data_IF_025813968884
#
_entry.id   IF_025813968884
#
_cell.length_a   1.000
_cell.length_b   1.000
_cell.length_c   1.000
_cell.angle_alpha   90.00
_cell.angle_beta   90.00
_cell.angle_gamma   90.00
#
_symmetry.space_group_name_H-M   'P 1'
#
loop_
_entity.id
_entity.type
_entity.pdbx_description
1 polymer ?
#
# COMPACT_ATOMS: atom_id res chain seq x y z
N UNK A 1 -20.62 -22.93 -22.43
CA UNK A 1 -19.81 -21.78 -22.70
C UNK A 1 -19.77 -20.37 -22.41
N UNK A 2 -19.03 -19.72 -21.22
CA UNK A 2 -19.51 -18.13 -20.96
C UNK A 2 -18.40 -17.62 -22.04
N UNK A 3 -19.19 -16.78 -22.66
CA UNK A 3 -18.53 -15.79 -23.53
C UNK A 3 -18.32 -14.67 -23.33
N UNK A 4 -16.77 -14.51 -23.10
CA UNK A 4 -16.33 -13.13 -21.78
C UNK A 4 -16.20 -12.09 -23.07
N UNK A 5 -17.41 -10.97 -23.27
CA UNK A 5 -17.18 -9.92 -24.61
C UNK A 5 -16.03 -9.00 -24.47
N UNK A 6 -15.44 -9.30 -23.10
CA UNK A 6 -13.85 -7.95 -23.26
C UNK A 6 -14.47 -6.76 -22.91
N UNK A 7 -15.79 -6.60 -22.66
CA UNK A 7 -16.85 -5.21 -22.83
C UNK A 7 -16.43 -4.32 -20.99
N UNK A 8 -16.25 -5.09 -20.20
CA UNK A 8 -15.73 -4.84 -18.68
C UNK A 8 -14.68 -4.18 -18.96
N UNK A 9 -13.97 -5.00 -19.45
CA UNK A 9 -12.41 -4.65 -18.85
C UNK A 9 -12.13 -3.71 -20.24
N UNK A 10 -12.92 -3.43 -21.43
CA UNK A 10 -12.53 -2.34 -22.28
C UNK A 10 -13.52 -0.89 -21.72
N UNK A 11 -14.00 -0.71 -20.75
CA UNK A 11 -14.68 0.37 -19.99
C UNK A 11 -14.16 0.66 -19.08
N UNK A 12 -13.25 -0.08 -18.33
CA UNK A 12 -12.62 0.38 -17.27
C UNK A 12 -11.17 0.91 -17.76
N UNK A 13 -10.59 0.05 -19.02
CA UNK A 13 -9.73 1.10 -19.47
C UNK A 13 -10.06 2.53 -20.04
N UNK A 14 -10.75 2.74 -20.83
CA UNK A 14 -11.48 3.77 -21.64
C UNK A 14 -11.11 4.74 -20.07
N UNK A 15 -12.28 4.38 -18.97
CA UNK A 15 -12.49 5.58 -18.11
C UNK A 15 -10.61 5.90 -17.09
N UNK A 16 -9.85 5.00 -17.24
CA UNK A 16 -8.51 5.16 -16.75
C UNK A 16 -7.91 5.92 -17.68
N UNK A 17 -8.13 5.17 -18.75
CA UNK A 17 -7.13 6.62 -19.99
C UNK A 17 -7.50 7.58 -20.14
N UNK A 18 -9.12 7.84 -20.07
CA UNK A 18 -9.45 9.34 -19.89
C UNK A 18 -8.95 10.50 -18.44
N UNK A 19 -8.94 9.48 -17.28
CA UNK A 19 -8.75 9.95 -15.61
C UNK A 19 -7.14 10.62 -15.80
N UNK A 20 -6.65 9.39 -16.27
CA UNK A 20 -5.06 9.31 -16.42
C UNK A 20 -4.25 10.56 -17.37
N UNK A 21 -5.05 10.93 -18.79
CA UNK A 21 -4.65 11.49 -19.44
C UNK A 21 -4.60 13.35 -18.98
N UNK A 22 -5.42 13.48 -17.67
CA UNK A 22 -5.34 14.47 -17.37
C UNK A 22 -4.65 14.88 -15.72
N UNK A 23 -3.96 13.65 -15.49
CA UNK A 23 -3.12 13.62 -14.07
C UNK A 23 -1.72 14.02 -14.63
N UNK A 24 -1.38 15.41 -13.64
CA UNK A 24 -0.33 15.52 -14.24
C UNK A 24 0.84 15.88 -12.96
N UNK A 25 0.58 14.57 -12.70
CA UNK A 25 1.65 14.74 -10.75
C UNK A 25 1.07 15.21 -9.99
N UNK A 26 1.76 15.68 -8.51
CA UNK A 26 1.64 15.88 -7.34
C UNK A 26 2.18 17.30 -7.24
N UNK A 27 1.85 18.39 -6.78
CA UNK A 27 2.27 19.65 -6.61
C UNK A 27 2.59 19.60 -5.38
N UNK A 28 3.51 20.02 -4.85
CA UNK A 28 3.70 20.09 -3.64
C UNK A 28 4.32 21.40 -3.59
N UNK A 29 3.29 22.53 -2.81
CA UNK A 29 3.67 23.84 -2.38
C UNK A 29 3.98 23.97 -1.29
N UNK A 30 5.35 24.61 -0.70
CA UNK A 30 5.61 25.52 0.38
C UNK A 30 6.00 26.84 0.26
N UNK A 31 5.58 27.44 1.21
CA UNK A 31 5.73 28.81 1.20
C UNK A 31 7.23 29.33 1.69
N UNK A 32 8.10 28.63 2.51
CA UNK A 32 9.21 28.51 2.51
C UNK A 32 10.45 27.85 2.39
N UNK A 33 10.36 27.10 0.92
CA UNK A 33 11.25 26.28 0.38
C UNK A 33 10.80 25.35 -0.98
N UNK A 34 11.69 25.53 -1.98
CA UNK A 34 11.75 24.84 -3.29
C UNK A 34 12.23 22.75 -3.08
N UNK A 35 13.21 23.25 -1.92
CA UNK A 35 13.61 21.67 -1.82
C UNK A 35 12.73 20.29 -1.28
N UNK A 36 11.26 21.01 -0.67
CA UNK A 36 10.21 19.69 -0.97
C UNK A 36 9.90 19.53 -1.83
N UNK A 37 9.73 20.81 -2.98
CA UNK A 37 9.48 20.17 -3.97
C UNK A 37 10.12 19.07 -5.08
N UNK A 38 11.52 19.31 -5.34
CA UNK A 38 12.61 18.51 -5.64
C UNK A 38 12.79 17.16 -5.04
N UNK A 39 12.48 17.16 -3.48
CA UNK A 39 12.71 15.97 -3.00
C UNK A 39 11.06 15.19 -3.44
N UNK A 40 9.84 15.67 -3.19
CA UNK A 40 8.75 15.07 -3.80
C UNK A 40 8.93 14.43 -5.37
N UNK A 41 9.58 15.27 -5.94
CA UNK A 41 9.85 15.10 -7.50
C UNK A 41 10.72 13.75 -7.74
N UNK A 42 11.80 13.31 -6.63
CA UNK A 42 12.18 11.80 -6.36
C UNK A 42 11.87 10.74 -6.22
N UNK A 43 10.98 11.20 -5.08
CA UNK A 43 9.65 10.63 -4.51
C UNK A 43 9.07 9.84 -5.42
N UNK A 44 7.85 10.67 -6.80
CA UNK A 44 7.48 10.36 -7.66
C UNK A 44 7.83 9.46 -8.35
N UNK A 45 9.41 10.17 -9.17
CA UNK A 45 10.32 9.40 -10.04
C UNK A 45 10.65 7.95 -9.75
N UNK A 46 10.94 7.89 -8.50
CA UNK A 46 11.77 6.84 -8.41
C UNK A 46 10.45 5.61 -8.05
N UNK A 47 9.69 6.05 -7.27
CA UNK A 47 8.49 5.09 -7.23
C UNK A 47 7.32 5.34 -8.35
N UNK A 48 7.48 5.75 -9.46
CA UNK A 48 6.84 5.36 -10.52
C UNK A 48 5.27 5.97 -9.88
N UNK A 49 5.02 6.80 -9.96
CA UNK A 49 3.56 7.23 -9.16
C UNK A 49 2.78 7.40 -10.38
N UNK A 50 2.87 7.59 -11.01
CA UNK A 50 2.30 7.75 -12.30
C UNK A 50 1.36 6.56 -12.67
N UNK A 51 2.42 5.35 -12.95
CA UNK A 51 2.04 4.09 -13.11
C UNK A 51 0.92 3.55 -12.07
N UNK A 52 1.68 4.08 -10.84
CA UNK A 52 0.90 3.23 -9.62
C UNK A 52 -0.19 3.80 -9.33
N UNK A 53 -0.54 5.18 -9.81
CA UNK A 53 -2.03 5.59 -9.99
C UNK A 53 -2.70 4.98 -11.07
N UNK A 54 -2.44 4.66 -12.11
CA UNK A 54 -2.82 3.92 -13.22
C UNK A 54 -3.33 2.62 -12.76
N UNK A 55 -2.44 1.85 -12.05
CA UNK A 55 -2.93 0.77 -11.49
C UNK A 55 -3.76 0.70 -10.15
N UNK A 56 -3.81 1.78 -9.24
CA UNK A 56 -5.06 2.19 -8.30
C UNK A 56 -6.56 2.15 -9.29
N UNK A 57 -6.51 3.13 -10.16
CA UNK A 57 -7.27 3.40 -10.57
C UNK A 57 -7.98 2.11 -11.54
N UNK A 58 -7.27 1.62 -12.36
CA UNK A 58 -7.79 -0.38 -12.89
C UNK A 58 -8.57 -1.01 -11.85
N UNK A 59 -7.20 -1.11 -10.74
CA UNK A 59 -8.54 -2.47 -9.05
C UNK A 59 -9.73 -1.41 -8.42
N UNK A 60 -9.66 -0.16 -8.36
CA UNK A 60 -10.91 0.57 -7.94
C UNK A 60 -12.20 0.41 -9.04
N UNK A 61 -11.80 -0.01 -10.30
CA UNK A 61 -12.84 -0.06 -11.13
C UNK A 61 -13.66 -1.42 -11.24
N UNK A 62 -12.72 -2.38 -10.53
CA UNK A 62 -12.65 -4.21 -10.27
C UNK A 62 -13.73 -4.24 -8.87
N UNK A 63 -12.53 -4.11 -8.18
CA UNK A 63 -12.74 -4.04 -6.38
C UNK A 63 -13.21 -3.46 -5.64
N UNK A 64 -12.81 -1.88 -6.20
CA UNK A 64 -13.54 -0.64 -5.29
C UNK A 64 -12.53 -0.45 -4.42
N UNK A 65 -12.49 -0.60 -3.25
CA UNK A 65 -11.32 -0.40 -2.41
C UNK A 65 -9.81 -0.24 -2.62
N UNK A 66 -8.69 0.41 -2.14
CA UNK A 66 -7.36 0.09 -1.67
C UNK A 66 -7.13 1.16 -0.50
N UNK A 67 -5.62 0.77 -0.31
CA UNK A 67 -4.81 1.63 -0.03
C UNK A 67 -3.49 2.17 -0.46
N UNK A 68 -2.71 3.03 0.21
CA UNK A 68 -1.44 3.37 -0.68
C UNK A 68 -0.58 2.89 0.76
N UNK A 69 0.33 2.23 0.53
CA UNK A 69 1.51 2.09 1.78
C UNK A 69 2.66 2.74 1.09
N UNK A 70 3.07 3.67 2.76
CA UNK A 70 4.47 4.00 2.76
C UNK A 70 5.44 3.60 3.64
N UNK A 71 5.94 3.26 2.83
CA UNK A 71 7.26 2.17 3.94
C UNK A 71 9.03 3.48 3.60
N UNK A 72 9.66 2.75 4.83
CA UNK A 72 11.39 2.80 4.83
C UNK A 72 12.10 1.82 4.52
N UNK A 73 12.89 1.35 3.61
CA UNK A 73 13.99 0.10 3.35
C UNK A 73 15.14 0.63 2.88
N UNK A 74 16.01 1.36 3.79
CA UNK A 74 17.51 2.30 3.26
C UNK A 74 18.09 0.71 2.42
N UNK A 75 18.46 -0.22 2.59
CA UNK A 75 18.81 -0.76 1.40
C UNK A 75 18.43 -1.14 0.28
N UNK A 76 16.49 -0.13 0.37
CA UNK A 76 16.07 -0.84 -1.24
C UNK A 76 16.05 0.65 -2.01
N UNK A 77 15.59 1.63 -1.11
CA UNK A 77 15.73 2.97 -1.41
C UNK A 77 16.24 3.71 -0.49
N UNK A 78 16.58 5.09 -1.27
CA UNK A 78 17.36 6.61 -0.33
C UNK A 78 15.87 7.43 -0.22
N UNK A 79 14.75 7.38 -0.93
CA UNK A 79 13.40 8.16 -0.84
C UNK A 79 12.29 6.90 -0.53
N UNK A 80 11.02 7.71 0.65
CA UNK A 80 10.05 6.74 0.96
C UNK A 80 9.41 5.95 -0.04
N UNK A 81 9.09 4.32 0.21
CA UNK A 81 8.55 3.46 -1.17
C UNK A 81 6.83 3.42 -0.74
N UNK A 82 6.23 3.85 -2.09
CA UNK A 82 4.89 4.37 -2.16
C UNK A 82 4.56 2.72 -2.59
N UNK A 83 3.90 2.10 -2.22
CA UNK A 83 3.24 1.17 -2.61
C UNK A 83 1.29 1.41 -2.93
N UNK A 84 0.88 0.34 -4.05
CA UNK A 84 -0.45 0.52 -3.33
C UNK A 84 -1.15 -1.37 -3.54
N UNK A 85 -2.20 -1.04 -3.45
CA UNK A 85 -2.83 -2.78 -2.46
C UNK A 85 -4.18 -2.16 -2.97
N UNK A 86 -4.65 -3.17 -3.93
CA UNK A 86 -6.04 -3.56 -3.59
C UNK A 86 -6.79 -4.07 -2.54
N UNK A 87 -8.23 -3.98 -2.67
CA UNK A 87 -9.21 -4.48 -1.12
C UNK A 87 -8.57 -6.00 -0.91
N UNK A 88 -8.29 -6.81 -1.68
CA UNK A 88 -8.44 -8.05 -1.43
C UNK A 88 -6.66 -8.54 -0.79
N UNK A 89 -6.23 -7.52 -0.21
CA UNK A 89 -4.54 -7.69 0.05
C UNK A 89 -4.65 -6.84 1.33
N UNK A 90 -5.44 -6.44 2.00
CA UNK A 90 -6.26 -5.21 2.90
C UNK A 90 -6.85 -5.62 3.67
N UNK A 91 -7.07 -4.89 5.25
CA UNK A 91 -8.73 -5.25 5.63
C UNK A 91 -7.99 -2.98 6.59
N UNK A 92 -9.88 -2.84 6.34
CA UNK A 92 -9.91 -1.54 7.47
C UNK A 92 -10.35 -1.76 8.81
N UNK A 93 -9.97 -0.88 9.68
CA UNK A 93 -10.07 -1.30 11.25
C UNK A 93 -11.30 0.10 11.21
N UNK A 94 -12.39 0.08 11.24
CA UNK A 94 -13.25 1.14 12.05
C UNK A 94 -13.80 1.27 13.30
N UNK A 95 -13.63 2.51 13.69
CA UNK A 95 -13.89 3.02 14.95
C UNK A 95 -15.18 4.26 14.94
N UNK A 96 -15.87 4.29 15.13
CA UNK A 96 -17.34 5.11 15.18
C UNK A 96 -17.52 5.65 13.30
N UNK A 97 -17.15 4.64 12.69
CA UNK A 97 -17.30 4.82 11.29
C UNK A 97 -16.40 5.68 10.09
N UNK A 98 -14.94 5.89 11.18
CA UNK A 98 -13.63 5.97 11.16
C UNK A 98 -12.95 5.02 10.75
N UNK A 99 -12.08 4.81 9.56
CA UNK A 99 -10.42 4.26 9.89
C UNK A 99 -9.48 4.37 10.94
N UNK A 100 -9.74 3.55 11.84
CA UNK A 100 -8.70 3.52 12.52
C UNK A 100 -7.22 3.00 12.28
N UNK A 101 -7.11 1.67 11.58
CA UNK A 101 -6.13 1.02 10.95
C UNK A 101 -6.21 0.49 9.32
N UNK A 102 -5.39 0.58 8.94
CA UNK A 102 -5.09 -0.24 7.26
C UNK A 102 -4.23 -1.43 7.61
N UNK A 103 -4.51 -2.80 7.37
CA UNK A 103 -3.59 -3.80 7.39
C UNK A 103 -3.64 -4.22 5.92
N UNK A 104 -2.58 -4.40 5.81
CA UNK A 104 -1.85 -5.43 4.92
C UNK A 104 -1.18 -6.90 5.01
N UNK A 105 -1.51 -7.53 4.08
CA UNK A 105 -1.82 -8.79 4.22
C UNK A 105 -0.11 -8.88 2.80
N UNK A 106 0.88 -10.04 3.18
CA UNK A 106 1.87 -10.42 2.47
C UNK A 106 1.72 -12.08 2.87
N UNK A 107 1.72 -12.52 1.46
CA UNK A 107 2.00 -14.26 1.83
C UNK A 107 2.85 -14.42 1.52
N UNK A 108 3.78 -15.64 2.56
CA UNK A 108 5.26 -16.17 2.25
C UNK A 108 5.21 -17.55 1.91
N UNK A 109 5.95 -18.37 1.51
CA UNK A 109 6.03 -19.99 1.16
C UNK A 109 7.39 -20.26 1.79
N UNK A 110 7.90 -20.83 2.91
CA UNK A 110 8.92 -21.16 2.94
C UNK A 110 9.03 -22.76 3.40
N UNK A 111 9.97 -23.57 3.08
CA UNK A 111 9.77 -24.74 3.26
C UNK A 111 8.59 -25.44 2.89
N UNK A 112 8.08 -25.25 2.38
CA UNK A 112 6.35 -25.98 1.97
C UNK A 112 5.57 -25.43 2.92
N UNK A 113 5.71 -24.42 3.68
CA UNK A 113 4.61 -23.72 4.47
C UNK A 113 4.49 -22.75 4.23
N UNK A 114 3.09 -22.15 4.42
CA UNK A 114 2.57 -20.89 4.06
C UNK A 114 2.58 -20.32 5.59
N UNK A 115 3.01 -18.88 5.05
CA UNK A 115 2.27 -18.06 6.37
C UNK A 115 1.75 -16.92 5.79
N UNK A 116 1.22 -15.70 6.90
CA UNK A 116 0.76 -14.60 6.39
C UNK A 116 1.12 -13.54 7.30
N UNK A 117 2.20 -12.94 6.63
CA UNK A 117 2.37 -11.79 7.37
C UNK A 117 1.33 -10.42 7.64
N UNK A 118 0.94 -9.99 7.94
CA UNK A 118 0.43 -8.70 8.53
C UNK A 118 1.40 -7.89 9.17
N UNK A 119 0.61 -6.43 8.44
CA UNK A 119 1.16 -5.10 8.90
C UNK A 119 0.17 -4.26 9.42
N UNK A 120 0.00 -3.88 10.45
CA UNK A 120 -1.43 -3.17 10.97
C UNK A 120 -0.72 -1.05 10.87
N UNK A 121 -1.39 -0.71 10.14
CA UNK A 121 -0.39 0.61 10.06
C UNK A 121 -1.86 1.52 10.94
N UNK A 122 -1.41 2.46 11.86
CA UNK A 122 -2.12 3.00 12.85
C UNK A 122 -1.45 4.51 13.18
N UNK A 123 -2.33 5.43 13.50
CA UNK A 123 -1.83 6.90 13.77
C UNK A 123 -1.29 6.45 14.76
N UNK A 124 0.44 7.05 14.46
CA UNK A 124 1.52 7.25 15.10
C UNK A 124 2.35 5.25 15.50
N UNK A 125 1.46 4.53 14.63
CA UNK A 125 2.77 3.12 15.05
C UNK A 125 2.50 2.18 13.79
N UNK A 126 3.07 1.26 13.39
CA UNK A 126 3.47 -0.06 12.61
C UNK A 126 3.57 -1.39 13.16
N UNK A 127 2.22 -1.90 13.84
CA UNK A 127 2.51 -3.43 14.57
C UNK A 127 3.04 -4.40 13.24
N UNK A 128 3.90 -5.64 13.67
CA UNK A 128 3.93 -6.65 12.69
C UNK A 128 3.15 -8.12 12.97
N UNK A 129 3.11 -9.02 12.45
CA UNK A 129 2.30 -9.73 12.76
C UNK A 129 2.72 -10.91 11.77
N UNK A 130 3.02 -12.03 12.15
CA UNK A 130 3.42 -13.42 11.29
C UNK A 130 2.25 -14.52 12.17
N UNK A 131 1.69 -14.80 10.45
CA UNK A 131 0.83 -16.49 11.41
C UNK A 131 0.81 -17.55 10.42
N UNK A 132 1.12 -18.55 10.87
CA UNK A 132 1.03 -19.67 10.15
C UNK A 132 0.13 -20.51 9.57
N UNK A 133 -0.22 -21.20 8.50
CA UNK A 133 -1.09 -22.21 8.05
C UNK A 133 -2.80 -22.13 9.02
N UNK A 134 -2.67 -22.28 10.05
CA UNK A 134 -3.66 -22.42 11.24
C UNK A 134 -3.89 -21.20 11.67
N UNK A 135 -3.47 -20.10 11.31
CA UNK A 135 -3.94 -18.42 11.73
C UNK A 135 -3.06 -18.65 13.12
N UNK A 136 -2.26 -19.02 13.53
CA UNK A 136 -1.34 -19.63 14.90
C UNK A 136 -0.42 -17.84 14.60
N UNK A 137 -0.34 -16.96 15.56
CA UNK A 137 0.53 -15.98 15.58
C UNK A 137 2.13 -16.94 15.84
N UNK A 138 3.17 -16.80 14.97
CA UNK A 138 4.40 -17.41 15.72
C UNK A 138 4.92 -16.15 15.20
N UNK A 139 6.62 -16.52 15.61
CA UNK A 139 7.63 -15.54 15.41
C UNK A 139 8.47 -15.07 14.02
N UNK A 140 8.10 -13.88 13.65
CA UNK A 140 8.46 -12.75 12.25
C UNK A 140 9.50 -13.61 11.95
N UNK A 141 10.91 -14.11 13.02
CA UNK A 141 11.96 -14.30 12.29
C UNK A 141 12.33 -15.87 11.86
N UNK A 142 10.79 -16.66 12.06
CA UNK A 142 9.95 -17.54 11.68
C UNK A 142 10.75 -17.84 9.71
N UNK A 143 10.12 -16.68 9.04
CA UNK A 143 10.59 -16.42 7.79
C UNK A 143 12.07 -15.77 7.57
N UNK A 144 12.54 -16.34 6.72
CA UNK A 144 14.12 -15.73 6.67
C UNK A 144 13.70 -14.21 5.99
N UNK A 145 12.97 -13.86 4.91
CA UNK A 145 12.97 -12.66 4.34
C UNK A 145 12.39 -11.50 5.39
N UNK A 146 11.84 -12.09 6.45
CA UNK A 146 11.50 -10.98 7.82
C UNK A 146 12.41 -10.72 8.84
N UNK A 147 13.42 -11.68 8.81
CA UNK A 147 14.43 -11.42 9.99
C UNK A 147 15.13 -10.22 10.16
N UNK A 148 14.72 -9.57 9.24
CA UNK A 148 15.93 -7.88 9.32
C UNK A 148 14.38 -7.15 10.28
N UNK A 149 12.91 -7.00 10.62
CA UNK A 149 12.10 -6.25 10.64
C UNK A 149 12.58 -6.65 12.52
N UNK A 150 11.98 -5.35 12.86
CA UNK A 150 11.84 -5.36 14.30
C UNK A 150 10.42 -5.74 15.01
N UNK A 151 10.47 -6.87 15.49
CA UNK A 151 9.22 -7.36 16.08
C UNK A 151 8.30 -6.50 17.19
N UNK A 152 9.06 -5.19 17.55
CA UNK A 152 8.40 -3.95 18.39
C UNK A 152 7.08 -3.47 17.55
N UNK A 153 7.66 -3.51 16.41
CA UNK A 153 6.96 -2.67 15.26
C UNK A 153 7.96 -1.33 15.57
N UNK A 154 7.40 -0.32 14.99
CA UNK A 154 7.70 1.34 14.38
C UNK A 154 6.63 2.22 15.22
N UNK A 155 7.16 3.12 16.08
CA UNK A 155 6.40 4.11 16.79
C UNK A 155 6.98 5.70 15.97
N UNK A 156 5.77 6.40 15.70
CA UNK A 156 6.28 7.97 15.17
C UNK A 156 5.19 8.79 15.79
N UNK A 157 4.87 10.60 14.79
CA UNK A 157 4.31 11.26 15.92
C UNK A 157 2.58 10.70 15.31
N UNK A 158 1.68 10.58 16.66
CA UNK A 158 0.28 10.03 16.66
C UNK A 158 -0.28 10.81 15.64
N UNK A 159 0.21 11.82 14.79
CA UNK A 159 -1.05 12.99 14.21
C UNK A 159 -0.86 12.38 12.46
N UNK A 160 0.16 10.86 12.22
CA UNK A 160 0.08 10.82 10.52
C UNK A 160 0.00 9.22 11.04
N UNK A 161 -0.76 8.53 9.65
CA UNK A 161 -0.68 7.07 9.56
C UNK A 161 -0.05 7.34 8.29
N UNK A 162 0.67 6.39 8.13
CA UNK A 162 1.90 5.82 6.72
C UNK A 162 0.38 5.00 5.89
N UNK A 163 -0.48 4.89 6.01
CA UNK A 163 -1.10 4.62 4.70
C UNK A 163 -2.73 5.10 4.66
N UNK A 164 -2.80 5.34 3.09
CA UNK A 164 -3.49 6.47 2.51
C UNK A 164 -4.85 5.71 2.08
N UNK A 165 -5.61 4.99 2.68
CA UNK A 165 -7.22 4.49 2.27
C UNK A 165 -7.69 5.48 0.95
N UNK A 166 -8.24 4.61 0.00
CA UNK A 166 -8.86 5.06 -1.26
C UNK A 166 -10.01 4.37 -1.01
N UNK A 167 -11.13 4.99 -0.73
CA UNK A 167 -12.58 3.79 -0.87
C UNK A 167 -13.39 4.84 -1.89
N UNK A 168 -14.06 3.79 -2.20
CA UNK A 168 -15.16 4.58 -3.71
C UNK A 168 -16.72 4.54 -2.99
#
# INVERSE_FOLDING_TARGET
RKIHTGLPALICETLVNIVIADYNGTDVTSKNSTAYAERWEDIEKQNKLSDTVKQMLRDLCVVGDGAFKVSFDTAVSDVPIVEWHPAENIDFTYVRGRIREVKFYTDYTQKHRRYRFEETYGYGYIHYALYDDNGKEIDLHTVDALSWIDSKGVTFDESYMWAVPVLY
#
